data_IF_798540284904
#
_entry.id   IF_798540284904
#
_cell.length_a   1.000
_cell.length_b   1.000
_cell.length_c   1.000
_cell.angle_alpha   90.00
_cell.angle_beta   90.00
_cell.angle_gamma   90.00
#
_symmetry.space_group_name_H-M   'P 1'
#
loop_
_entity.id
_entity.type
_entity.pdbx_description
1 polymer ?
#
# COMPACT_ATOMS: atom_id res chain seq x y z
N UNK A 1 1.29 25.47 16.39
CA UNK A 1 1.75 24.61 15.86
C UNK A 1 1.67 22.64 16.14
N UNK A 2 0.98 22.52 15.37
CA UNK A 2 0.82 20.76 15.66
C UNK A 2 1.82 19.98 15.69
N UNK A 3 2.04 18.98 15.83
CA UNK A 3 3.17 18.32 16.12
C UNK A 3 2.49 17.19 14.57
N UNK A 4 2.93 17.45 13.56
CA UNK A 4 2.69 16.89 12.53
C UNK A 4 2.00 14.82 12.51
N UNK A 5 1.59 14.32 12.17
CA UNK A 5 0.78 13.15 13.01
C UNK A 5 1.33 11.98 12.10
N UNK A 6 2.42 11.46 12.50
CA UNK A 6 3.26 10.19 12.00
C UNK A 6 2.67 9.23 11.50
N UNK A 7 2.64 9.15 10.19
CA UNK A 7 2.08 8.09 9.58
C UNK A 7 2.48 6.55 10.49
N UNK A 8 1.29 5.81 9.97
CA UNK A 8 0.76 4.44 11.07
C UNK A 8 1.13 3.16 10.24
N UNK A 9 1.68 2.31 10.35
CA UNK A 9 1.91 0.74 10.18
C UNK A 9 0.63 -0.05 9.72
N UNK A 10 -0.25 -0.48 8.69
CA UNK A 10 -0.80 -1.06 8.21
C UNK A 10 -0.25 -2.50 7.81
N UNK A 11 -1.25 -4.02 8.53
CA UNK A 11 -0.56 -4.95 8.20
C UNK A 11 -1.33 -5.56 7.16
N UNK A 12 -2.66 -4.89 6.81
CA UNK A 12 -3.83 -5.69 6.29
C UNK A 12 -4.81 -4.83 5.30
N UNK A 13 -4.86 -5.62 3.87
CA UNK A 13 -5.71 -4.98 2.80
C UNK A 13 -7.10 -5.26 2.85
N UNK A 14 -7.95 -3.91 2.53
CA UNK A 14 -9.09 -3.63 2.77
C UNK A 14 -10.07 -4.10 1.85
N UNK A 15 -10.40 -4.91 1.11
CA UNK A 15 -11.24 -5.06 -0.07
C UNK A 15 -12.73 -4.52 0.31
N UNK A 16 -12.92 -4.67 0.82
CA UNK A 16 -15.08 -3.95 1.39
C UNK A 16 -14.35 -2.58 1.66
N UNK A 17 -14.92 -1.54 1.17
CA UNK A 17 -14.66 -0.34 1.80
C UNK A 17 -16.62 0.50 2.09
N UNK A 18 -17.06 -0.36 2.02
CA UNK A 18 -18.48 0.36 2.35
C UNK A 18 -19.47 -0.26 2.86
N UNK A 19 -19.78 -0.18 3.98
CA UNK A 19 -20.75 -1.05 4.92
C UNK A 19 -22.00 -0.11 4.52
N UNK A 20 -23.26 -0.88 4.10
CA UNK A 20 -24.76 -0.01 4.94
C UNK A 20 -25.57 -1.25 5.86
N UNK A 21 -26.72 -0.64 6.13
CA UNK A 21 -27.96 -1.31 6.89
C UNK A 21 -28.72 -1.69 5.62
N UNK A 22 -28.88 -3.15 5.85
CA UNK A 22 -30.15 -3.43 4.33
C UNK A 22 -31.47 -2.62 4.28
N UNK A 23 -31.83 -2.69 3.11
CA UNK A 23 -33.12 -2.29 2.92
C UNK A 23 -33.17 -0.54 2.55
N UNK A 24 -32.37 0.13 3.27
CA UNK A 24 -31.94 1.40 2.70
C UNK A 24 -31.51 1.83 1.08
N UNK A 25 -31.78 2.70 0.78
CA UNK A 25 -31.08 3.53 -0.27
C UNK A 25 -30.08 4.59 0.06
N UNK A 26 -29.03 4.25 -0.43
CA UNK A 26 -27.69 5.61 0.21
C UNK A 26 -27.95 6.92 0.05
N UNK A 27 -28.49 7.44 -1.05
CA UNK A 27 -29.14 9.12 -1.06
C UNK A 27 -29.70 9.16 0.55
N UNK A 28 -29.92 8.41 1.41
CA UNK A 28 -30.79 9.09 2.40
C UNK A 28 -30.39 8.73 3.63
N UNK A 29 -29.08 7.85 3.75
CA UNK A 29 -28.24 7.34 4.67
C UNK A 29 -26.95 8.86 4.93
N UNK A 30 -27.20 8.89 6.40
CA UNK A 30 -25.53 9.82 6.89
C UNK A 30 -24.57 8.17 6.81
N UNK A 31 -23.66 9.08 6.43
CA UNK A 31 -22.24 8.37 5.98
C UNK A 31 -21.22 8.98 7.27
N UNK A 32 -21.15 7.90 8.06
CA UNK A 32 -20.14 7.28 8.85
C UNK A 32 -18.33 7.45 8.53
N UNK A 33 -17.15 7.93 8.38
CA UNK A 33 -15.60 7.62 7.39
C UNK A 33 -15.03 7.56 8.53
N UNK A 34 -14.75 6.00 8.58
CA UNK A 34 -13.63 5.29 9.60
C UNK A 34 -11.98 5.22 8.64
N UNK A 35 -11.27 5.66 8.87
CA UNK A 35 -10.15 5.28 8.29
C UNK A 35 -9.60 3.47 8.39
N UNK A 36 -8.29 3.66 7.39
CA UNK A 36 -7.77 2.63 7.27
C UNK A 36 -6.76 2.02 8.46
N UNK A 37 -6.20 3.28 8.76
CA UNK A 37 -5.28 2.90 10.52
C UNK A 37 -6.68 3.07 11.12
N UNK A 38 -7.40 3.22 11.79
CA UNK A 38 -8.47 3.22 12.60
C UNK A 38 -8.87 1.94 12.69
N UNK A 39 -9.38 1.37 11.24
CA UNK A 39 -9.81 -0.29 11.03
C UNK A 39 -8.77 -1.45 11.88
N UNK A 40 -7.72 -1.04 11.18
CA UNK A 40 -6.14 -1.54 11.66
C UNK A 40 -5.91 -2.03 13.54
N UNK A 41 -6.67 -0.76 14.16
CA UNK A 41 -6.34 -0.79 15.42
C UNK A 41 -7.68 -1.84 15.95
N UNK A 42 -9.16 -1.92 15.34
CA UNK A 42 -9.70 -2.99 15.71
C UNK A 42 -9.29 -4.20 15.87
N UNK A 43 -8.57 -4.29 14.14
CA UNK A 43 -8.12 -5.80 14.05
C UNK A 43 -7.48 -6.23 14.96
N UNK A 44 -6.21 -5.55 15.40
CA UNK A 44 -5.21 -5.97 16.33
C UNK A 44 -5.57 -5.93 18.24
N UNK A 45 -6.52 -4.86 18.34
CA UNK A 45 -7.24 -5.35 19.91
C UNK A 45 -8.31 -5.91 19.87
N UNK A 46 -9.14 -6.63 19.00
CA UNK A 46 -10.49 -7.39 19.03
C UNK A 46 -10.45 -8.23 18.07
N UNK A 47 -9.67 -8.61 17.50
CA UNK A 47 -9.76 -10.21 16.50
C UNK A 47 -8.10 -10.99 17.06
N UNK A 48 -7.03 -10.13 16.82
CA UNK A 48 -5.97 -10.83 17.60
C UNK A 48 -6.23 -10.80 19.03
N UNK A 49 -6.44 -9.87 19.53
CA UNK A 49 -6.53 -9.89 21.01
C UNK A 49 -5.05 -9.52 21.70
N UNK A 50 -4.28 -8.58 20.76
CA UNK A 50 -3.10 -8.10 21.40
C UNK A 50 -3.14 -7.18 22.50
N UNK A 51 -1.86 -7.19 23.19
CA UNK A 51 -2.47 -6.09 24.76
C UNK A 51 -1.65 -4.32 23.47
N UNK A 52 -2.25 -4.01 24.33
CA UNK A 52 -2.04 -2.75 23.80
C UNK A 52 -0.66 -2.06 23.55
N UNK A 53 0.24 -2.35 23.97
CA UNK A 53 1.75 -2.25 23.84
C UNK A 53 2.42 -2.97 22.78
N UNK A 54 2.04 -4.20 22.21
CA UNK A 54 2.69 -4.73 21.43
C UNK A 54 1.41 -4.19 19.96
N UNK A 55 0.14 -3.80 20.34
CA UNK A 55 -0.55 -3.46 19.15
C UNK A 55 -0.32 -2.32 18.69
N UNK A 56 0.44 -1.27 19.47
CA UNK A 56 1.00 0.15 19.16
C UNK A 56 2.26 -0.01 18.92
N UNK A 57 3.53 -1.17 19.04
CA UNK A 57 4.61 -1.27 18.45
C UNK A 57 4.40 -2.14 16.68
N UNK A 58 3.22 -2.60 16.63
CA UNK A 58 3.07 -3.37 15.50
C UNK A 58 2.62 -2.01 14.29
N UNK A 59 1.88 -0.83 15.05
CA UNK A 59 1.96 0.25 14.33
C UNK A 59 2.56 1.12 14.08
N UNK A 60 3.69 0.92 14.76
CA UNK A 60 5.04 1.94 14.69
C UNK A 60 4.32 2.94 15.82
N UNK A 61 3.71 3.22 16.74
CA UNK A 61 2.81 4.34 17.09
C UNK A 61 3.10 3.97 18.70
N UNK A 62 3.06 5.25 19.75
CA UNK A 62 2.77 5.14 20.82
C UNK A 62 1.84 4.57 21.60
N UNK A 63 1.83 3.65 22.83
CA UNK A 63 0.16 3.19 23.12
C UNK A 63 -0.36 4.65 23.74
N UNK A 64 -0.23 5.37 24.42
CA UNK A 64 -1.31 6.65 24.57
C UNK A 64 -1.81 6.79 23.26
N UNK A 65 -1.43 7.01 22.28
CA UNK A 65 -1.99 7.05 20.64
C UNK A 65 -2.64 5.88 19.92
N UNK A 66 -2.01 4.71 20.35
CA UNK A 66 -3.40 3.74 19.78
C UNK A 66 -4.99 3.54 20.96
N UNK A 67 -4.77 4.02 22.49
CA UNK A 67 -6.03 4.26 23.22
C UNK A 67 -6.56 4.97 22.60
N UNK A 68 -6.60 6.24 22.52
CA UNK A 68 -6.84 7.81 21.60
C UNK A 68 -7.58 6.91 20.24
N UNK A 69 -7.02 5.98 19.62
CA UNK A 69 -7.88 6.37 18.09
C UNK A 69 -8.68 4.94 18.42
N UNK A 70 -8.60 3.79 19.12
CA UNK A 70 -9.04 3.06 19.50
C UNK A 70 -10.86 3.59 19.85
N UNK A 71 -10.55 4.31 20.88
CA UNK A 71 -11.78 4.94 21.50
C UNK A 71 -12.75 5.73 20.68
N UNK A 72 -12.02 6.43 19.61
CA UNK A 72 -12.59 7.61 18.79
C UNK A 72 -13.35 6.52 17.88
N UNK A 73 -12.80 5.35 17.33
CA UNK A 73 -13.19 4.26 15.94
C UNK A 73 -14.42 3.87 16.33
N UNK A 74 -14.54 3.30 18.30
CA UNK A 74 -15.27 2.72 18.43
C UNK A 74 -16.44 3.76 18.87
N UNK A 75 -16.71 5.23 18.79
CA UNK A 75 -17.87 5.89 19.24
C UNK A 75 -18.54 5.85 17.97
N UNK A 76 -17.47 6.26 16.81
CA UNK A 76 -18.17 6.22 14.95
C UNK A 76 -18.64 5.04 14.77
N UNK A 77 -18.35 3.63 15.36
CA UNK A 77 -18.65 2.41 14.50
C UNK A 77 -20.15 2.61 16.01
N UNK A 78 -20.40 2.87 16.98
CA UNK A 78 -21.23 2.85 17.97
C UNK A 78 -22.09 4.11 17.35
N UNK A 79 -21.95 5.07 17.29
CA UNK A 79 -22.94 6.06 16.44
C UNK A 79 -23.37 5.54 14.93
N UNK A 80 -22.56 4.80 14.27
CA UNK A 80 -23.19 4.07 12.94
C UNK A 80 -24.10 3.36 13.25
N UNK A 81 -24.22 2.50 13.86
CA UNK A 81 -24.99 1.40 14.70
C UNK A 81 -26.30 1.87 15.43
N UNK A 82 -26.31 2.65 16.28
CA UNK A 82 -27.26 2.94 16.82
C UNK A 82 -27.72 3.89 15.94
N UNK A 83 -27.86 4.91 15.08
CA UNK A 83 -28.67 5.73 14.64
C UNK A 83 -28.62 4.99 12.78
N UNK A 84 -28.23 3.45 12.65
CA UNK A 84 -28.32 3.20 11.14
C UNK A 84 -28.02 4.19 10.20
N UNK A 85 -26.51 4.38 10.19
CA UNK A 85 -25.69 5.06 9.45
C UNK A 85 -24.93 4.43 8.54
N UNK A 86 -24.68 4.49 7.24
CA UNK A 86 -23.57 3.74 6.71
C UNK A 86 -22.32 3.72 7.22
N UNK A 87 -21.31 2.74 7.04
CA UNK A 87 -19.82 3.14 7.38
C UNK A 87 -18.97 3.18 6.19
N UNK A 88 -18.07 3.99 6.03
CA UNK A 88 -17.13 3.98 4.64
C UNK A 88 -16.38 4.17 5.41
N UNK A 89 -15.27 3.22 4.48
CA UNK A 89 -13.79 2.72 5.14
C UNK A 89 -12.88 3.38 3.66
N UNK A 90 -12.24 4.65 4.00
CA UNK A 90 -11.19 5.22 3.06
C UNK A 90 -10.52 6.35 3.78
N UNK A 91 -9.58 6.15 3.44
CA UNK A 91 -8.65 7.34 3.50
C UNK A 91 -7.64 7.17 5.13
N UNK A 92 -6.63 8.09 5.66
CA UNK A 92 -5.69 7.69 6.39
C UNK A 92 -4.20 7.86 6.23
N UNK A 93 -2.94 8.18 7.10
CA UNK A 93 -1.80 8.78 6.48
C UNK A 93 -1.44 7.27 7.56
N UNK A 94 -1.26 6.24 6.29
CA UNK A 94 -1.12 4.99 7.10
C UNK A 94 0.35 4.08 5.85
N UNK A 95 1.18 4.08 5.70
CA UNK A 95 2.84 2.74 5.81
C UNK A 95 2.04 1.93 5.78
N UNK A 96 2.48 0.83 4.40
CA UNK A 96 1.95 -0.78 4.53
C UNK A 96 3.81 -1.15 4.53
N UNK A 97 3.92 -2.45 5.01
CA UNK A 97 5.01 -3.13 4.59
C UNK A 97 5.27 -3.38 3.53
N UNK A 98 5.90 -2.61 2.52
CA UNK A 98 6.58 -2.52 1.70
C UNK A 98 6.88 -1.11 0.81
N UNK A 99 6.95 0.12 1.62
CA UNK A 99 7.56 1.12 1.55
C UNK A 99 7.27 1.77 0.04
N UNK A 100 6.54 1.23 -0.70
CA UNK A 100 6.42 2.25 -2.32
C UNK A 100 4.73 2.57 -2.83
N UNK A 101 3.48 1.77 -1.82
CA UNK A 101 2.32 2.13 -2.58
C UNK A 101 1.45 0.43 -2.94
N UNK A 102 2.07 -0.37 -2.58
CA UNK A 102 0.83 -1.82 -2.51
C UNK A 102 1.09 -2.89 -1.51
N UNK A 103 -0.14 -3.05 -1.29
CA UNK A 103 -0.25 -3.81 -0.37
C UNK A 103 0.56 -5.22 -0.39
N UNK A 104 -0.23 -6.26 -0.29
CA UNK A 104 -0.10 -7.82 -0.27
C UNK A 104 0.25 -8.10 -1.66
N UNK A 105 0.71 -8.89 -2.19
CA UNK A 105 1.07 -8.96 -3.71
C UNK A 105 0.27 -10.40 -3.84
N UNK A 106 -0.71 -9.54 -4.69
CA UNK A 106 -2.43 -9.91 -5.09
C UNK A 106 -2.82 -9.00 -5.58
N UNK A 107 -3.52 -9.59 -7.16
CA UNK A 107 -4.25 -9.02 -8.08
C UNK A 107 -5.30 -7.89 -8.08
N UNK A 108 -4.72 -6.89 -7.99
CA UNK A 108 -5.80 -5.81 -8.02
C UNK A 108 -6.50 -5.42 -9.20
N UNK A 109 -7.42 -5.00 -9.41
CA UNK A 109 -8.34 -4.80 -11.12
C UNK A 109 -7.79 -3.32 -11.76
N UNK A 110 -7.15 -4.11 -13.00
CA UNK A 110 -6.70 -3.87 -13.72
C UNK A 110 -7.35 -1.62 -14.03
N UNK A 111 -6.32 -0.93 -13.69
CA UNK A 111 -7.07 0.56 -13.60
C UNK A 111 -7.09 1.32 -14.76
N UNK A 112 -8.55 1.12 -15.33
CA UNK A 112 -9.37 2.34 -15.82
C UNK A 112 -8.89 2.58 -17.72
N UNK A 113 -9.98 1.76 -18.49
CA UNK A 113 -9.71 2.40 -19.41
C UNK A 113 -10.88 3.54 -19.54
N UNK A 114 -10.36 5.11 -19.71
CA UNK A 114 -11.16 6.14 -21.23
C UNK A 114 -10.12 6.84 -20.86
N UNK A 115 -9.40 7.14 -21.83
CA UNK A 115 -10.33 8.01 -23.21
C UNK A 115 -10.36 9.59 -22.95
N UNK A 116 -9.51 10.57 -23.17
CA UNK A 116 -9.87 11.79 -22.94
C UNK A 116 -9.10 12.50 -24.25
N UNK A 117 -9.28 13.28 -25.05
CA UNK A 117 -8.37 13.99 -26.43
C UNK A 117 -8.36 15.30 -26.40
N UNK A 118 -7.10 15.24 -26.93
CA UNK A 118 -6.76 17.07 -26.86
C UNK A 118 -5.63 16.65 -27.15
N UNK A 119 -5.43 17.88 -28.76
CA UNK A 119 -5.21 17.93 -30.19
C UNK A 119 -3.91 18.94 -29.69
N UNK A 120 -2.65 18.56 -29.62
CA UNK A 120 -2.02 19.52 -29.92
C UNK A 120 -0.32 18.68 -30.50
N UNK A 121 0.08 19.53 -31.47
CA UNK A 121 0.67 18.74 -32.66
C UNK A 121 2.14 18.80 -32.54
N UNK A 122 2.94 17.42 -32.72
CA UNK A 122 4.61 17.59 -32.95
C UNK A 122 5.35 17.48 -32.06
N UNK A 123 5.89 16.36 -31.81
CA UNK A 123 7.33 16.41 -31.14
C UNK A 123 7.77 15.39 -31.01
N UNK A 124 8.75 15.08 -31.66
CA UNK A 124 9.48 13.76 -32.58
C UNK A 124 10.35 12.54 -31.17
N UNK A 125 10.06 11.30 -31.52
CA UNK A 125 11.11 10.15 -31.03
C UNK A 125 11.23 10.03 -29.74
N UNK A 126 11.08 9.06 -28.96
CA UNK A 126 11.85 8.78 -27.97
C UNK A 126 11.42 7.74 -26.97
N UNK A 127 11.83 6.78 -26.29
CA UNK A 127 11.04 6.61 -24.70
C UNK A 127 9.89 5.41 -24.79
N UNK A 128 10.52 4.21 -24.94
CA UNK A 128 10.03 2.82 -24.99
C UNK A 128 10.14 2.54 -23.39
N UNK A 129 9.52 2.86 -22.64
CA UNK A 129 9.52 3.27 -20.84
C UNK A 129 9.89 1.89 -20.93
N UNK A 130 11.00 1.82 -19.65
CA UNK A 130 11.58 0.45 -19.39
C UNK A 130 10.55 -0.55 -18.53
N UNK A 131 10.30 -1.82 -19.36
CA UNK A 131 9.29 -2.30 -18.48
C UNK A 131 10.56 -3.04 -17.55
N UNK A 132 10.19 -2.79 -16.22
CA UNK A 132 10.67 -3.32 -14.49
C UNK A 132 10.70 -5.29 -14.46
N UNK A 133 11.94 -5.32 -15.24
CA UNK A 133 11.88 -6.72 -15.15
C UNK A 133 12.04 -6.79 -13.16
N UNK A 134 11.45 -7.71 -12.33
CA UNK A 134 11.40 -8.15 -11.44
C UNK A 134 12.37 -8.50 -10.47
N UNK A 135 12.73 -8.64 -9.43
CA UNK A 135 13.86 -8.89 -8.29
C UNK A 135 14.41 -10.19 -8.52
N UNK A 136 14.33 -10.80 -9.26
CA UNK A 136 15.05 -12.61 -9.70
C UNK A 136 15.43 -12.33 -11.19
N UNK A 137 16.64 -12.41 -11.50
CA UNK A 137 17.62 -12.80 -12.78
C UNK A 137 19.01 -13.26 -12.73
N UNK A 138 19.45 -14.02 -13.29
CA UNK A 138 20.53 -14.67 -13.58
C UNK A 138 21.06 -13.47 -14.39
N UNK A 139 22.32 -12.52 -13.89
CA UNK A 139 23.22 -12.34 -14.81
C UNK A 139 24.02 -12.81 -15.59
N UNK A 140 24.27 -13.55 -16.95
CA UNK A 140 25.70 -14.00 -17.60
C UNK A 140 27.11 -12.58 -18.07
N UNK A 141 27.84 -13.30 -18.17
CA UNK A 141 28.61 -11.99 -18.90
C UNK A 141 28.80 -13.20 -20.47
N UNK A 142 28.63 -11.91 -21.11
CA UNK A 142 28.57 -12.46 -22.96
C UNK A 142 29.80 -12.78 -23.57
N UNK A 143 31.02 -12.37 -22.76
CA UNK A 143 32.38 -13.23 -22.55
C UNK A 143 33.29 -14.05 -22.09
N UNK A 144 33.05 -14.37 -20.96
CA UNK A 144 33.04 -15.62 -20.37
C UNK A 144 32.10 -16.42 -20.19
N UNK A 145 30.79 -16.12 -19.92
CA UNK A 145 29.72 -17.83 -19.89
C UNK A 145 29.62 -17.17 -18.49
N UNK A 146 30.46 -16.35 -17.30
CA UNK A 146 30.19 -16.16 -15.80
C UNK A 146 28.82 -15.76 -15.30
N UNK A 147 27.96 -16.86 -14.69
CA UNK A 147 26.56 -16.49 -14.11
C UNK A 147 26.40 -15.75 -12.60
N UNK A 148 26.04 -15.26 -12.31
CA UNK A 148 25.80 -14.65 -11.02
C UNK A 148 24.14 -14.09 -10.42
N UNK A 149 23.84 -14.17 -9.06
CA UNK A 149 23.14 -13.43 -9.37
C UNK A 149 22.79 -12.25 -9.18
N UNK A 150 21.21 -11.67 -9.94
CA UNK A 150 21.75 -10.38 -10.00
C UNK A 150 21.14 -9.42 -9.00
N UNK A 151 21.88 -8.18 -8.66
CA UNK A 151 21.62 -7.65 -7.61
C UNK A 151 20.62 -6.20 -7.21
N UNK A 152 19.42 -6.64 -6.45
CA UNK A 152 18.28 -5.63 -6.52
C UNK A 152 19.10 -4.08 -6.24
N UNK A 153 18.60 -3.25 -7.36
CA UNK A 153 18.85 -1.48 -7.61
C UNK A 153 19.97 -1.38 -8.43
N UNK A 154 20.94 -2.42 -8.53
CA UNK A 154 21.96 -2.28 -9.89
C UNK A 154 21.60 -3.46 -10.85
N UNK A 155 21.66 -2.52 -12.24
CA UNK A 155 21.28 -3.23 -13.30
C UNK A 155 22.14 -4.14 -14.18
N UNK A 156 22.49 -5.48 -14.75
CA UNK A 156 23.44 -5.75 -15.01
C UNK A 156 24.39 -5.76 -15.64
N UNK A 157 24.41 -4.71 -16.05
CA UNK A 157 24.88 -3.61 -17.29
C UNK A 157 26.15 -2.92 -16.72
N UNK A 158 26.06 -2.31 -15.12
CA UNK A 158 26.75 -1.39 -14.94
C UNK A 158 27.36 -2.58 -13.54
N UNK A 159 27.35 -3.76 -13.47
CA UNK A 159 27.68 -4.97 -12.88
C UNK A 159 29.05 -5.20 -13.93
N UNK A 160 30.39 -5.11 -13.19
CA UNK A 160 31.55 -6.11 -14.12
C UNK A 160 31.81 -7.03 -13.66
N UNK A 161 32.13 -7.57 -14.37
CA UNK A 161 32.27 -10.00 -14.06
C UNK A 161 33.57 -9.68 -13.70
N UNK A 162 33.89 -10.55 -12.49
CA UNK A 162 35.07 -10.50 -11.32
C UNK A 162 35.95 -11.49 -13.27
N UNK A 163 35.34 -12.55 -13.75
CA UNK A 163 36.44 -12.95 -14.31
C UNK A 163 37.32 -11.87 -15.38
N UNK A 164 36.84 -11.21 -16.39
CA UNK A 164 37.07 -11.08 -17.26
C UNK A 164 36.93 -9.13 -17.39
N UNK A 165 36.13 -8.59 -17.03
CA UNK A 165 35.81 -7.17 -16.52
C UNK A 165 35.30 -6.63 -17.20
N UNK A 166 34.57 -7.02 -18.34
CA UNK A 166 33.68 -6.58 -18.99
C UNK A 166 31.77 -6.69 -18.54
N UNK A 167 31.18 -5.56 -18.90
CA UNK A 167 29.21 -5.49 -18.13
C UNK A 167 28.72 -6.58 -18.48
N UNK A 168 27.95 -6.86 -17.64
CA UNK A 168 27.25 -8.09 -17.83
C UNK A 168 25.75 -8.12 -18.47
N UNK A 169 25.23 -9.24 -18.72
CA UNK A 169 24.00 -8.99 -18.95
C UNK A 169 23.30 -10.11 -18.45
N UNK A 170 21.58 -9.86 -18.57
CA UNK A 170 20.58 -10.19 -17.91
C UNK A 170 20.25 -11.61 -18.64
N UNK A 171 20.20 -12.64 -18.31
CA UNK A 171 19.89 -13.68 -18.98
C UNK A 171 18.29 -14.45 -18.56
#
# INVERSE_FOLDING_TARGET
>A
MGRPRKRRMVNFDHNVRHFKPSGVYLKDLEEVNITIDELETLRLSYLEKMKQDNAAQTMEIHQSTFQRTLQRTLQKIADALVHGKSIRVEGGDYTMPGKDGTGPMGQGPVGGQNQGQGRGQRGFRGGKGAGTAGPGGECKCPSCGYEQVHQPGVPCAQMTCPECGKPMIRK
#
